data_IF_683804087191
#
_entry.id   IF_683804087191
#
_cell.length_a   1.000
_cell.length_b   1.000
_cell.length_c   1.000
_cell.angle_alpha   90.00
_cell.angle_beta   90.00
_cell.angle_gamma   90.00
#
_symmetry.space_group_name_H-M   'P 1'
#
loop_
_entity.id
_entity.type
_entity.pdbx_description
1 polymer ?
#
# COMPACT_ATOMS: atom_id res chain seq x y z
N UNK A 1 0.32 2.13 -21.24
CA UNK A 1 1.39 1.32 -21.53
C UNK A 1 0.70 0.65 -20.64
N UNK A 2 1.17 -1.18 -20.83
CA UNK A 2 0.75 -2.17 -19.94
C UNK A 2 1.95 -2.28 -19.03
N UNK A 3 1.81 -1.90 -17.71
CA UNK A 3 3.08 -1.85 -16.85
C UNK A 3 2.73 -3.44 -16.54
N UNK A 4 3.38 -3.79 -15.82
CA UNK A 4 3.30 -5.38 -14.47
C UNK A 4 3.21 -4.70 -13.20
N UNK A 5 2.68 -5.80 -12.28
CA UNK A 5 2.48 -5.67 -10.94
C UNK A 5 3.50 -5.44 -10.37
N UNK A 6 4.62 -6.07 -10.88
CA UNK A 6 6.00 -5.94 -10.75
C UNK A 6 6.40 -4.51 -10.43
N UNK A 7 6.10 -3.59 -11.56
CA UNK A 7 7.04 -2.33 -12.18
C UNK A 7 6.29 -1.61 -11.21
N UNK A 8 4.89 -1.61 -10.97
CA UNK A 8 3.93 -1.07 -10.04
C UNK A 8 4.43 -0.86 -8.94
N UNK A 9 4.55 -1.96 -7.97
CA UNK A 9 5.27 -2.71 -6.68
C UNK A 9 6.99 -1.78 -6.60
N UNK A 10 7.51 -2.24 -7.30
CA UNK A 10 9.17 -1.47 -7.33
C UNK A 10 9.03 0.02 -7.20
N UNK A 11 7.72 0.63 -8.01
CA UNK A 11 7.61 2.26 -8.26
C UNK A 11 7.05 2.75 -6.80
N UNK A 12 6.53 1.98 -6.21
CA UNK A 12 5.59 2.45 -5.01
C UNK A 12 6.51 2.08 -3.53
N UNK A 13 7.28 0.94 -3.91
CA UNK A 13 8.64 0.95 -2.82
C UNK A 13 9.77 2.10 -2.86
N UNK A 14 10.23 2.50 -4.12
CA UNK A 14 10.77 3.86 -4.80
C UNK A 14 10.24 5.20 -4.36
N UNK A 15 9.44 5.12 -3.88
CA UNK A 15 8.58 6.69 -3.94
C UNK A 15 8.26 6.42 -2.04
N UNK A 16 8.05 5.26 -1.68
CA UNK A 16 7.27 4.92 -0.38
C UNK A 16 8.46 4.42 0.18
N UNK A 17 9.44 4.74 0.92
CA UNK A 17 10.61 4.37 1.29
C UNK A 17 10.19 3.52 2.39
N UNK A 18 9.45 4.01 3.37
CA UNK A 18 8.95 4.49 4.73
C UNK A 18 8.27 2.82 5.04
N UNK A 19 7.99 2.04 3.25
CA UNK A 19 7.27 0.88 3.62
C UNK A 19 8.45 -0.07 3.96
N UNK A 20 9.73 -0.10 3.07
CA UNK A 20 10.63 -0.83 3.17
C UNK A 20 11.35 -0.57 4.59
N UNK A 21 11.39 0.55 4.82
CA UNK A 21 11.83 0.99 6.77
C UNK A 21 10.80 0.05 7.98
N UNK A 22 9.83 0.24 7.29
CA UNK A 22 8.94 -0.44 8.40
C UNK A 22 8.66 -2.00 8.44
N UNK A 23 9.49 -2.75 7.71
CA UNK A 23 8.98 -3.70 7.03
C UNK A 23 7.21 -4.65 7.05
N UNK A 24 6.63 -3.21 5.71
CA UNK A 24 5.77 -3.66 5.53
C UNK A 24 5.63 -4.45 4.16
N UNK A 25 5.03 -5.53 4.24
CA UNK A 25 5.31 -6.57 3.31
C UNK A 25 3.84 -5.62 2.29
N UNK A 26 4.32 -5.78 0.80
CA UNK A 26 3.08 -5.29 -0.35
C UNK A 26 3.06 -6.41 -1.22
N UNK A 27 1.65 -6.76 -1.45
CA UNK A 27 1.36 -7.73 -2.40
C UNK A 27 0.36 -6.76 -3.43
N UNK A 28 0.82 -7.30 -4.37
CA UNK A 28 -0.30 -6.26 -6.10
C UNK A 28 -0.75 -7.31 -6.53
N UNK A 29 -2.00 -7.00 -6.40
CA UNK A 29 -3.06 -8.70 -7.19
C UNK A 29 -3.53 -8.05 -8.09
N UNK A 30 -3.77 -8.07 -9.19
CA UNK A 30 -5.25 -7.68 -10.30
C UNK A 30 -6.29 -8.64 -9.89
N UNK A 31 -7.69 -7.55 -9.59
CA UNK A 31 -9.60 -8.48 -9.92
C UNK A 31 -9.85 -8.02 -10.90
N UNK A 32 -10.22 -8.88 -11.85
CA UNK A 32 -10.44 -9.33 -13.35
C UNK A 32 -12.25 -8.99 -12.92
N UNK A 33 -12.71 -9.15 -11.80
CA UNK A 33 -13.88 -9.04 -11.29
C UNK A 33 -14.56 -7.19 -11.08
N UNK A 34 -13.30 -6.97 -10.38
CA UNK A 34 -13.47 -5.27 -10.36
C UNK A 34 -12.86 -4.34 -11.30
N UNK A 35 -11.82 -5.06 -12.30
CA UNK A 35 -11.28 -4.61 -12.94
C UNK A 35 -10.44 -3.68 -12.37
N UNK A 36 -9.90 -3.75 -11.43
CA UNK A 36 -8.51 -3.01 -10.42
C UNK A 36 -7.64 -3.25 -9.49
N UNK A 37 -6.48 -2.69 -9.65
CA UNK A 37 -5.51 -3.43 -8.84
C UNK A 37 -5.70 -3.48 -7.09
N UNK A 38 -5.61 -5.09 -6.86
CA UNK A 38 -5.73 -4.87 -5.26
C UNK A 38 -4.19 -5.18 -4.36
N UNK A 39 -4.19 -4.21 -3.93
CA UNK A 39 -2.67 -3.27 -3.28
C UNK A 39 -3.26 -4.06 -1.62
N UNK A 40 -2.62 -5.02 -1.34
CA UNK A 40 -2.47 -5.51 0.06
C UNK A 40 -1.25 -5.37 0.50
N UNK A 41 -1.24 -4.39 1.76
CA UNK A 41 -0.34 -3.95 2.87
C UNK A 41 -0.14 -5.17 3.66
N UNK A 42 0.74 -5.85 4.45
CA UNK A 42 1.13 -6.60 5.45
C UNK A 42 2.17 -6.65 6.64
N UNK A 43 1.61 -6.40 7.81
CA UNK A 43 2.66 -5.72 9.23
C UNK A 43 2.47 -6.86 9.77
N UNK A 44 3.15 -7.88 10.19
CA UNK A 44 3.20 -8.37 11.17
C UNK A 44 1.35 -9.40 11.49
N UNK A 45 0.64 -8.84 12.26
CA UNK A 45 -0.78 -9.20 12.97
C UNK A 45 -1.82 -8.78 12.21
N UNK A 46 -1.38 -8.05 10.92
CA UNK A 46 -2.38 -7.14 10.23
C UNK A 46 -2.12 -6.89 9.14
N UNK A 47 -3.20 -6.88 8.23
CA UNK A 47 -3.13 -6.87 6.69
C UNK A 47 -4.38 -5.17 6.63
N UNK A 48 -3.96 -4.73 4.97
CA UNK A 48 -4.92 -3.68 4.96
C UNK A 48 -5.00 -3.89 3.73
N UNK A 49 -6.22 -4.09 2.76
CA UNK A 49 -6.23 -4.14 1.36
C UNK A 49 -7.09 -3.15 0.89
N UNK A 50 -6.61 -2.95 -0.24
CA UNK A 50 -7.01 -1.02 -1.10
C UNK A 50 -6.89 -1.64 -2.89
N UNK A 51 -8.42 -0.93 -2.70
CA UNK A 51 -8.07 -0.90 -4.22
C UNK A 51 -7.77 -0.07 -4.88
N UNK A 52 -6.82 -0.28 -5.75
CA UNK A 52 -6.37 0.79 -6.94
C UNK A 52 -7.31 0.56 -8.36
N UNK A 53 -7.61 1.80 -8.65
CA UNK A 53 -7.83 1.67 -10.13
C UNK A 53 -7.05 1.82 -11.19
N UNK A 54 -7.28 1.47 -12.40
CA UNK A 54 -6.84 1.38 -13.97
C UNK A 54 -5.72 2.76 -13.55
N UNK A 55 -6.44 3.73 -13.72
CA UNK A 55 -6.28 5.13 -13.65
C UNK A 55 -5.36 5.45 -12.80
N UNK A 56 -5.80 5.41 -11.50
CA UNK A 56 -4.59 5.70 -10.28
C UNK A 56 -3.55 4.94 -10.77
N UNK A 57 -3.18 3.48 -10.92
CA UNK A 57 -2.53 3.10 -11.44
C UNK A 57 -0.95 3.41 -12.53
N UNK A 58 -2.03 4.25 -13.46
CA UNK A 58 -1.57 4.76 -14.72
C UNK A 58 -1.03 6.05 -14.34
N UNK A 59 -1.62 6.77 -13.45
CA UNK A 59 -0.81 7.89 -12.82
C UNK A 59 0.00 7.82 -12.09
N UNK A 60 -0.01 6.78 -11.40
CA UNK A 60 1.29 6.23 -10.48
C UNK A 60 2.31 5.75 -11.44
N UNK A 61 2.21 5.42 -12.15
CA UNK A 61 3.34 4.86 -13.38
C UNK A 61 3.87 6.08 -14.16
N UNK A 62 3.23 7.01 -14.32
CA UNK A 62 3.46 8.26 -15.03
C UNK A 62 4.00 9.46 -14.30
N UNK A 63 4.43 8.87 -12.77
CA UNK A 63 4.92 9.31 -11.83
C UNK A 63 4.29 10.86 -11.58
N UNK A 64 2.84 10.91 -11.60
CA UNK A 64 1.78 11.67 -10.99
C UNK A 64 1.33 10.76 -10.05
N UNK A 65 2.08 11.17 -8.67
CA UNK A 65 2.14 11.15 -7.17
C UNK A 65 0.96 9.91 -6.94
N UNK A 66 1.08 8.70 -6.31
CA UNK A 66 0.30 7.60 -5.95
C UNK A 66 -0.07 7.96 -4.86
N UNK A 67 -0.25 9.44 -4.53
CA UNK A 67 -0.70 10.31 -2.65
C UNK A 67 -1.93 9.09 -1.97
N UNK A 68 -2.43 8.68 -2.59
CA UNK A 68 -3.61 8.27 -2.18
C UNK A 68 -3.42 6.93 -1.45
N UNK A 69 -2.27 6.29 -2.70
CA UNK A 69 -2.12 4.60 -1.88
C UNK A 69 -0.92 5.75 -0.46
N UNK A 70 -0.25 6.41 -0.62
CA UNK A 70 1.13 6.53 0.18
C UNK A 70 0.16 7.35 1.54
N UNK A 71 -0.72 8.05 1.40
CA UNK A 71 -1.33 8.20 2.05
C UNK A 71 -2.25 7.56 3.49
N UNK A 72 -2.87 6.31 2.38
CA UNK A 72 -3.47 5.23 3.27
C UNK A 72 -2.18 4.33 4.15
N UNK A 73 -0.92 4.25 3.81
CA UNK A 73 0.13 3.36 4.00
C UNK A 73 0.67 4.36 5.43
N UNK A 74 1.25 5.90 4.96
CA UNK A 74 1.04 6.68 6.36
C UNK A 74 0.27 6.65 7.76
N UNK A 75 -1.56 6.64 6.96
CA UNK A 75 -2.03 6.08 7.91
C UNK A 75 -2.23 4.85 8.66
N UNK A 76 -2.10 4.13 7.59
CA UNK A 76 -1.83 2.67 8.53
C UNK A 76 -0.60 2.34 9.35
N UNK A 77 0.41 3.14 8.74
CA UNK A 77 2.08 3.22 10.01
C UNK A 77 1.20 3.99 11.20
N UNK A 78 1.04 4.92 11.10
CA UNK A 78 0.28 5.89 12.26
C UNK A 78 -0.88 5.33 13.52
N UNK A 79 -1.71 4.42 12.45
CA UNK A 79 -2.39 3.85 13.40
C UNK A 79 -1.95 2.35 13.67
N UNK A 80 -0.93 1.86 13.01
CA UNK A 80 -0.79 0.63 14.01
C UNK A 80 0.78 0.83 15.21
N UNK A 81 1.49 2.26 14.82
CA UNK A 81 1.85 2.78 16.02
C UNK A 81 0.99 3.24 17.21
N UNK A 82 -0.38 3.48 16.95
CA UNK A 82 -0.74 3.91 17.75
C UNK A 82 -1.81 2.68 18.89
N UNK A 83 -2.07 1.95 17.78
CA UNK A 83 -2.69 0.25 18.72
C UNK A 83 -1.54 -0.17 19.10
N UNK A 84 -0.23 -0.19 19.38
CA UNK A 84 0.41 -1.26 19.99
C UNK A 84 0.86 -0.17 21.32
N UNK A 85 0.36 0.89 20.82
CA UNK A 85 0.64 2.03 22.45
C UNK A 85 -0.71 2.03 23.06
N UNK A 86 -2.20 1.50 22.51
CA UNK A 86 -3.15 1.62 23.24
C UNK A 86 -3.61 0.25 23.66
N UNK A 87 -2.73 -0.74 23.08
CA UNK A 87 -3.32 -2.22 23.76
C UNK A 87 -2.55 -2.58 24.68
N UNK A 88 -1.07 -1.49 25.32
CA UNK A 88 -0.37 -1.96 26.70
C UNK A 88 -1.11 -1.23 27.89
N UNK A 89 -2.49 -0.35 27.93
CA UNK A 89 -3.18 0.18 29.04
C UNK A 89 -4.34 -0.64 29.56
N UNK A 90 -4.69 -1.73 28.85
CA UNK A 90 -6.02 -3.05 29.08
C UNK A 90 -5.43 -4.08 30.13
N UNK A 91 -4.32 -3.81 30.69
CA UNK A 91 -3.51 -5.06 31.51
C UNK A 91 -3.55 -4.51 32.92
#
# INVERSE_FOLDING_TARGET
MAYTLESLKEKILEMHPEISKHDLGVEISFSAEKDAYLVTFRRKNAELTTHLEKKDADECMNGIKCVYLGVQVAQFIRNFDEKETFGRSAA
#
